data_IF_781211790685
#
_entry.id   IF_781211790685
#
_cell.length_a   1.000
_cell.length_b   1.000
_cell.length_c   1.000
_cell.angle_alpha   90.00
_cell.angle_beta   90.00
_cell.angle_gamma   90.00
#
_symmetry.space_group_name_H-M   'P 1'
#
loop_
_entity.id
_entity.type
_entity.pdbx_description
1 polymer ?
#
# COMPACT_ATOMS: atom_id res chain seq x y z
N UNK A 1 -27.57 7.08 -15.36
CA UNK A 1 -28.04 8.01 -15.75
C UNK A 1 -29.17 8.23 -15.69
N UNK A 2 -29.88 7.16 -16.80
CA UNK A 2 -31.57 7.01 -17.21
C UNK A 2 -32.51 6.78 -15.37
N UNK A 3 -31.96 5.67 -14.38
CA UNK A 3 -32.32 5.66 -13.67
C UNK A 3 -32.40 6.82 -12.71
N UNK A 4 -31.97 8.08 -12.99
CA UNK A 4 -31.60 9.40 -12.09
C UNK A 4 -30.92 9.29 -10.64
N UNK A 5 -29.68 8.39 -10.57
CA UNK A 5 -29.35 7.85 -9.57
C UNK A 5 -28.47 9.05 -9.23
N UNK A 6 -28.30 10.02 -8.41
CA UNK A 6 -27.26 10.84 -7.51
C UNK A 6 -25.78 10.40 -7.70
N UNK A 7 -25.04 10.46 -8.56
CA UNK A 7 -23.43 10.37 -8.69
C UNK A 7 -22.32 10.67 -7.47
N UNK A 8 -23.11 11.50 -6.45
CA UNK A 8 -22.74 11.78 -5.53
C UNK A 8 -23.08 11.41 -4.39
N UNK A 9 -24.09 10.28 -4.33
CA UNK A 9 -24.70 8.89 -3.50
C UNK A 9 -23.48 7.72 -4.03
N UNK A 10 -23.29 7.33 -5.15
CA UNK A 10 -22.78 6.30 -5.18
C UNK A 10 -21.33 6.07 -5.06
N UNK A 11 -21.04 4.89 -3.78
CA UNK A 11 -19.54 5.19 -3.56
C UNK A 11 -18.75 4.89 -4.47
N UNK A 12 -18.92 3.98 -5.49
CA UNK A 12 -17.94 3.74 -6.65
C UNK A 12 -17.25 5.55 -7.39
N UNK A 13 -18.04 6.00 -7.35
CA UNK A 13 -18.06 7.11 -8.48
C UNK A 13 -17.50 8.41 -7.94
N UNK A 14 -15.88 8.88 -9.17
CA UNK A 14 -15.08 9.99 -8.26
C UNK A 14 -15.82 11.17 -7.96
N UNK A 15 -17.04 11.52 -8.03
CA UNK A 15 -18.05 12.67 -7.90
C UNK A 15 -18.24 11.98 -6.35
N UNK A 16 -18.49 11.41 -5.75
CA UNK A 16 -18.78 10.87 -4.42
C UNK A 16 -17.27 10.69 -3.90
N UNK A 17 -15.76 10.29 -4.64
CA UNK A 17 -15.16 10.13 -4.02
C UNK A 17 -14.42 11.54 -3.54
N UNK A 18 -14.90 12.44 -4.64
CA UNK A 18 -13.92 14.02 -4.07
C UNK A 18 -15.21 14.84 -3.19
N UNK A 19 -16.53 14.67 -3.59
CA UNK A 19 -17.11 14.95 -2.17
C UNK A 19 -16.75 14.61 -0.90
N UNK A 20 -16.10 13.31 -0.88
CA UNK A 20 -16.49 12.51 0.98
C UNK A 20 -14.90 12.97 1.10
N UNK A 21 -13.96 13.32 0.26
CA UNK A 21 -12.70 13.40 0.73
C UNK A 21 -11.88 12.46 0.68
N UNK A 22 -12.17 11.33 -0.21
CA UNK A 22 -11.44 10.57 -0.83
C UNK A 22 -10.42 10.66 -1.42
N UNK A 23 -10.50 11.27 -2.10
CA UNK A 23 -9.22 11.68 -3.18
C UNK A 23 -8.87 13.69 -3.11
N UNK A 24 -7.82 13.98 -3.35
CA UNK A 24 -7.08 15.30 -3.88
C UNK A 24 -8.03 15.73 -4.19
N UNK A 25 -8.91 17.21 -3.88
CA UNK A 25 -9.09 17.86 -4.78
C UNK A 25 -9.10 19.20 -5.19
N UNK A 26 -8.21 19.55 -3.87
CA UNK A 26 -7.47 21.48 -4.08
C UNK A 26 -6.39 21.09 -4.54
N UNK A 27 -5.50 20.36 -5.63
CA UNK A 27 -4.45 20.79 -5.84
C UNK A 27 -4.10 21.84 -6.77
N UNK A 28 -2.60 22.37 -7.16
CA UNK A 28 -2.49 23.17 -7.97
C UNK A 28 -1.85 22.29 -9.40
N UNK A 29 -1.71 21.02 -9.16
CA UNK A 29 -1.65 20.28 -10.34
C UNK A 29 -2.62 20.25 -11.15
N UNK A 30 -3.85 20.54 -10.66
CA UNK A 30 -5.45 19.92 -11.12
C UNK A 30 -5.68 21.13 -11.97
N UNK A 31 -4.91 22.06 -12.04
CA UNK A 31 -5.27 23.93 -13.03
C UNK A 31 -5.21 23.76 -14.12
N UNK A 32 -4.32 22.50 -14.49
CA UNK A 32 -3.18 22.70 -15.59
C UNK A 32 -4.67 21.93 -16.92
N UNK A 33 -5.27 21.24 -16.26
CA UNK A 33 -6.60 20.82 -17.57
C UNK A 33 -8.07 21.97 -17.53
N UNK A 34 -7.30 22.98 -17.47
CA UNK A 34 -8.55 23.76 -17.61
C UNK A 34 -8.75 23.68 -18.94
N UNK A 35 -10.16 23.89 -19.12
CA UNK A 35 -10.69 24.37 -20.54
C UNK A 35 -10.13 25.56 -20.79
N UNK A 36 -9.94 25.72 -22.22
CA UNK A 36 -9.44 27.01 -23.11
C UNK A 36 -10.22 26.82 -23.90
N UNK A 37 -10.96 28.38 -24.00
CA UNK A 37 -11.99 28.62 -25.07
C UNK A 37 -11.18 29.53 -26.43
N UNK A 38 -9.63 30.66 -26.33
CA UNK A 38 -9.69 30.79 -26.93
C UNK A 38 -8.42 30.13 -27.92
N UNK A 39 -8.70 29.69 -28.63
CA UNK A 39 -7.03 28.95 -29.56
C UNK A 39 -5.90 29.99 -29.87
N UNK A 40 -4.81 28.87 -29.51
CA UNK A 40 -3.49 29.64 -29.78
C UNK A 40 -3.33 29.29 -31.00
N UNK A 41 -2.02 30.69 -31.84
CA UNK A 41 -1.29 29.77 -33.10
C UNK A 41 -0.30 28.61 -33.14
N UNK A 42 -0.28 27.86 -33.74
CA UNK A 42 0.72 26.51 -33.88
C UNK A 42 1.58 27.35 -33.48
N UNK A 43 2.75 26.45 -31.87
CA UNK A 43 4.15 27.16 -32.40
C UNK A 43 5.03 25.98 -31.64
N UNK A 44 6.28 25.18 -32.22
CA UNK A 44 6.51 23.97 -31.86
C UNK A 44 7.54 24.08 -30.92
N UNK A 45 7.93 25.19 -30.46
CA UNK A 45 8.69 25.59 -29.19
C UNK A 45 7.41 25.38 -27.97
N UNK A 46 6.59 25.91 -28.03
CA UNK A 46 5.47 25.69 -27.15
C UNK A 46 4.64 24.25 -26.88
N UNK A 47 4.30 23.47 -28.26
CA UNK A 47 3.87 22.03 -27.78
C UNK A 47 4.75 21.72 -27.24
N UNK A 48 6.38 21.08 -27.73
CA UNK A 48 7.57 20.66 -27.46
C UNK A 48 7.57 20.84 -26.06
N UNK A 49 7.50 22.11 -25.05
CA UNK A 49 7.45 22.45 -23.84
C UNK A 49 6.34 22.24 -23.20
N UNK A 50 5.07 22.21 -23.39
CA UNK A 50 3.70 21.35 -22.96
C UNK A 50 3.73 20.00 -23.26
N UNK A 51 4.41 19.62 -23.70
CA UNK A 51 4.38 17.72 -23.73
C UNK A 51 5.43 17.64 -22.12
N UNK A 52 6.52 18.09 -22.23
CA UNK A 52 7.21 17.72 -21.17
C UNK A 52 6.66 18.02 -19.88
N UNK A 53 6.48 19.19 -19.84
CA UNK A 53 5.32 19.67 -18.62
C UNK A 53 4.09 18.98 -18.28
N UNK A 54 3.59 18.37 -19.17
CA UNK A 54 2.71 17.13 -19.05
C UNK A 54 3.00 16.28 -18.53
N UNK A 55 4.12 15.62 -18.79
CA UNK A 55 4.20 14.31 -18.03
C UNK A 55 5.05 14.87 -16.71
N UNK A 56 5.69 15.92 -16.72
CA UNK A 56 6.43 15.80 -15.16
C UNK A 56 5.15 16.75 -14.03
N UNK A 57 4.01 17.32 -14.49
CA UNK A 57 3.32 17.70 -13.80
C UNK A 57 2.32 16.29 -13.63
N UNK A 58 2.03 14.79 -14.20
CA UNK A 58 1.72 13.67 -14.03
C UNK A 58 2.36 13.16 -13.16
N UNK A 59 3.98 12.75 -13.00
CA UNK A 59 4.23 12.44 -11.83
C UNK A 59 4.37 13.17 -10.57
N UNK A 60 4.18 14.39 -10.62
CA UNK A 60 3.94 15.60 -8.79
C UNK A 60 2.56 15.01 -8.79
N UNK A 61 1.26 15.12 -9.37
CA UNK A 61 -0.04 14.91 -9.22
C UNK A 61 -0.09 13.15 -8.41
N UNK A 62 0.61 12.50 -8.97
CA UNK A 62 0.85 11.00 -8.70
C UNK A 62 1.19 11.13 -7.21
N UNK A 63 2.65 11.71 -7.12
CA UNK A 63 3.26 11.38 -5.47
C UNK A 63 2.49 12.12 -5.01
N UNK A 64 1.72 13.08 -4.87
CA UNK A 64 1.18 13.89 -3.87
C UNK A 64 -0.43 13.15 -3.65
N UNK A 65 -0.89 12.53 -4.92
CA UNK A 65 -2.26 11.40 -4.52
C UNK A 65 -1.91 10.52 -3.31
N UNK A 66 -0.32 9.45 -3.76
CA UNK A 66 -0.06 8.50 -2.84
C UNK A 66 0.07 9.13 -1.15
N UNK A 67 0.85 10.53 -1.18
CA UNK A 67 0.89 11.31 0.23
C UNK A 67 -0.08 11.47 0.52
N UNK A 68 -1.64 11.78 -0.25
CA UNK A 68 -3.11 12.11 0.77
C UNK A 68 -3.58 10.45 0.70
N UNK A 69 -3.22 9.44 0.16
CA UNK A 69 -3.54 7.93 0.21
C UNK A 69 -3.08 7.63 1.76
N UNK A 70 -1.76 7.53 2.18
CA UNK A 70 -1.05 7.36 3.18
C UNK A 70 -1.50 7.98 4.11
N UNK A 71 -1.44 9.74 4.14
CA UNK A 71 -2.10 9.91 5.32
C UNK A 71 -3.42 9.76 5.91
N UNK A 72 -4.53 9.51 4.57
CA UNK A 72 -6.08 9.13 4.75
C UNK A 72 -5.64 7.73 5.27
N UNK A 73 -5.43 6.25 5.61
CA UNK A 73 -5.20 5.25 6.07
C UNK A 73 -4.06 5.46 7.39
N UNK A 74 -3.87 6.26 7.62
CA UNK A 74 -2.99 6.40 9.05
C UNK A 74 -3.76 6.17 10.42
N UNK A 75 -3.01 5.46 11.25
CA UNK A 75 -3.93 4.84 12.12
C UNK A 75 -5.00 4.01 12.11
N UNK A 76 -5.12 3.06 10.75
CA UNK A 76 -5.22 1.75 10.67
C UNK A 76 -4.85 0.56 11.25
N UNK A 77 -3.15 0.97 11.24
CA UNK A 77 -2.65 -0.23 11.53
C UNK A 77 -2.83 -0.64 13.35
N UNK A 78 -2.94 0.40 13.45
CA UNK A 78 -3.54 0.99 15.53
C UNK A 78 -4.48 0.59 15.37
N UNK A 79 -5.88 0.32 14.80
CA UNK A 79 -7.13 0.40 15.14
C UNK A 79 -7.17 -1.21 14.60
N UNK A 80 -6.54 -1.54 13.57
CA UNK A 80 -5.97 -2.99 13.05
C UNK A 80 -5.54 -3.66 14.63
N UNK A 81 -4.49 -3.64 15.09
CA UNK A 81 -3.80 -4.04 16.52
C UNK A 81 -5.29 -4.17 17.42
N UNK A 82 -5.80 -3.11 18.45
CA UNK A 82 -6.25 -3.04 19.09
C UNK A 82 -7.43 -3.93 19.26
N UNK A 83 -8.27 -4.31 17.90
CA UNK A 83 -9.17 -5.30 17.35
C UNK A 83 -8.52 -6.21 17.33
N UNK A 84 -7.26 -6.63 17.06
CA UNK A 84 -6.85 -8.02 16.92
C UNK A 84 -6.45 -8.43 18.76
N UNK A 85 -5.74 -7.66 19.47
CA UNK A 85 -5.75 -7.76 20.74
C UNK A 85 -6.91 -7.87 21.54
N UNK A 86 -8.53 -7.24 21.53
CA UNK A 86 -9.55 -7.62 21.98
C UNK A 86 -9.72 -8.81 21.14
N UNK A 87 -9.72 -9.20 19.93
CA UNK A 87 -10.03 -10.74 19.39
C UNK A 87 -9.23 -11.81 20.26
N UNK A 88 -8.28 -11.52 20.51
CA UNK A 88 -7.21 -12.65 21.50
C UNK A 88 -8.07 -12.89 22.58
N UNK A 89 -8.28 -11.72 23.32
CA UNK A 89 -8.71 -11.84 24.84
C UNK A 89 -10.01 -12.81 24.95
N UNK A 90 -10.82 -11.80 23.95
CA UNK A 90 -12.17 -12.66 24.13
C UNK A 90 -12.33 -14.18 23.76
N UNK A 91 -11.57 -14.70 22.64
CA UNK A 91 -10.94 -15.95 21.74
C UNK A 91 -9.73 -16.56 22.18
N UNK A 92 -9.42 -16.34 23.71
CA UNK A 92 -8.35 -17.23 24.67
C UNK A 92 -8.36 -18.89 24.30
N UNK A 93 -9.74 -19.16 24.52
CA UNK A 93 -9.53 -20.54 24.69
C UNK A 93 -9.38 -21.29 23.26
N UNK A 94 -9.82 -20.60 21.63
CA UNK A 94 -9.14 -21.15 20.65
C UNK A 94 -7.80 -21.22 20.55
N UNK A 95 -6.78 -20.52 21.24
CA UNK A 95 -5.60 -20.98 21.23
C UNK A 95 -4.66 -22.42 21.70
N UNK A 96 -3.98 -22.90 21.21
CA UNK A 96 -3.27 -24.05 21.42
C UNK A 96 -2.80 -23.58 23.03
N UNK A 97 -3.24 -24.33 23.88
CA UNK A 97 -2.75 -24.54 25.10
C UNK A 97 -1.22 -25.05 25.11
N UNK A 98 0.22 -23.87 24.98
CA UNK A 98 1.77 -24.84 25.24
C UNK A 98 1.26 -25.69 26.79
N UNK A 99 2.06 -26.63 26.43
CA UNK A 99 2.06 -27.59 27.43
C UNK A 99 2.76 -27.06 28.94
N UNK A 100 2.39 -27.39 29.66
CA UNK A 100 3.29 -26.74 31.12
C UNK A 100 5.03 -27.07 31.01
N UNK A 101 5.24 -27.98 30.67
CA UNK A 101 6.46 -28.57 30.73
C UNK A 101 7.66 -27.31 29.42
N UNK A 102 6.89 -27.18 28.47
CA UNK A 102 7.29 -26.44 27.40
C UNK A 102 7.77 -24.29 27.90
N UNK A 103 6.61 -24.34 28.92
CA UNK A 103 6.53 -23.16 29.38
C UNK A 103 7.57 -23.04 30.14
N UNK A 104 8.10 -23.73 30.96
CA UNK A 104 8.54 -24.15 32.17
C UNK A 104 10.34 -24.16 31.69
N UNK A 105 10.52 -24.64 30.60
CA UNK A 105 11.47 -24.78 29.56
C UNK A 105 11.98 -23.85 29.11
N UNK A 106 11.02 -22.58 28.77
CA UNK A 106 11.50 -21.44 28.29
C UNK A 106 11.74 -20.73 29.41
N UNK A 107 10.98 -20.70 30.36
CA UNK A 107 11.31 -19.71 31.73
C UNK A 107 12.80 -20.06 32.13
N UNK A 108 13.22 -21.50 32.07
CA UNK A 108 14.74 -21.66 32.83
C UNK A 108 15.96 -21.30 31.56
N UNK A 109 15.35 -21.05 30.55
CA UNK A 109 15.93 -20.51 29.29
C UNK A 109 16.71 -19.60 29.62
N UNK A 110 15.86 -18.53 30.40
CA UNK A 110 16.42 -17.19 30.72
C UNK A 110 16.23 -16.02 29.37
N UNK A 111 15.25 -16.63 28.38
CA UNK A 111 14.63 -15.44 27.44
C UNK A 111 13.36 -14.93 28.76
N UNK A 112 12.90 -14.22 28.96
CA UNK A 112 12.17 -13.13 29.24
C UNK A 112 11.33 -13.62 27.83
N UNK A 113 10.10 -14.13 28.17
CA UNK A 113 9.24 -14.18 27.17
C UNK A 113 8.61 -13.09 27.01
N UNK A 114 9.33 -12.34 25.85
CA UNK A 114 8.89 -10.85 25.53
C UNK A 114 8.13 -12.19 24.14
N UNK A 115 6.42 -12.11 24.02
CA UNK A 115 6.03 -12.78 23.11
C UNK A 115 6.36 -12.72 21.55
N UNK A 116 7.53 -13.09 20.96
CA UNK A 116 8.08 -13.07 19.37
C UNK A 116 7.27 -14.34 19.18
N UNK A 117 6.15 -14.27 18.56
CA UNK A 117 5.27 -14.78 17.70
C UNK A 117 6.04 -15.85 16.90
N UNK A 118 7.28 -16.61 16.55
CA UNK A 118 7.59 -16.96 15.45
C UNK A 118 6.54 -18.10 14.95
N UNK A 119 5.97 -17.83 14.50
CA UNK A 119 4.94 -18.67 13.20
C UNK A 119 5.69 -19.93 12.34
N UNK A 120 4.68 -20.92 12.81
CA UNK A 120 5.53 -22.27 12.32
C UNK A 120 5.12 -22.41 10.86
N UNK A 121 6.62 -22.26 9.96
CA UNK A 121 6.43 -22.74 8.89
C UNK A 121 5.66 -23.68 8.38
N UNK A 122 4.26 -24.05 7.66
CA UNK A 122 4.35 -24.35 7.14
C UNK A 122 4.95 -25.34 5.93
N UNK A 123 5.52 -26.22 6.02
CA UNK A 123 5.79 -26.98 4.39
C UNK A 123 4.96 -27.45 3.73
N UNK A 124 4.82 -26.29 3.02
CA UNK A 124 4.25 -25.82 1.39
C UNK A 124 5.07 -27.29 0.41
N UNK A 125 4.23 -28.21 0.40
CA UNK A 125 4.95 -29.63 -0.58
C UNK A 125 5.01 -29.13 -2.08
N UNK A 126 5.89 -28.81 -2.12
CA UNK A 126 7.07 -28.43 -3.63
C UNK A 126 8.15 -28.41 -3.96
N UNK A 127 9.08 -29.45 -4.47
CA UNK A 127 10.16 -29.04 -4.58
C UNK A 127 10.84 -28.05 -5.83
N UNK A 128 10.21 -26.70 -5.59
CA UNK A 128 11.12 -25.56 -6.80
C UNK A 128 12.80 -25.51 -6.43
N UNK A 129 12.93 -26.32 -7.51
CA UNK A 129 14.69 -25.93 -7.67
C UNK A 129 15.01 -25.08 -8.15
N UNK A 130 15.35 -24.43 -6.91
CA UNK A 130 16.35 -23.00 -7.11
C UNK A 130 17.91 -22.90 -8.10
N UNK A 131 17.66 -22.85 -9.15
CA UNK A 131 18.60 -23.08 -10.02
C UNK A 131 19.69 -22.27 -9.37
N UNK A 132 20.54 -22.89 -8.73
CA UNK A 132 21.63 -22.02 -8.66
C UNK A 132 22.66 -21.37 -9.80
N UNK A 133 22.83 -19.98 -10.26
CA UNK A 133 23.81 -19.90 -11.14
C UNK A 133 24.98 -19.07 -10.58
N UNK A 134 26.22 -19.72 -10.19
CA UNK A 134 27.27 -19.24 -9.68
C UNK A 134 27.65 -17.94 -11.15
N UNK A 135 28.34 -17.34 -10.18
CA UNK A 135 28.83 -16.28 -10.99
C UNK A 135 30.52 -16.41 -10.28
N UNK A 136 31.83 -16.53 -11.27
CA UNK A 136 33.12 -15.85 -10.64
C UNK A 136 33.14 -14.43 -9.65
N UNK A 137 33.12 -14.65 -8.58
CA UNK A 137 33.70 -13.36 -7.86
C UNK A 137 32.77 -13.74 -6.63
N UNK A 138 32.98 -14.05 -5.40
CA UNK A 138 32.19 -14.39 -4.08
C UNK A 138 31.63 -13.13 -3.49
N UNK A 139 30.02 -12.69 -3.66
CA UNK A 139 29.44 -11.34 -2.92
C UNK A 139 28.29 -11.71 -2.89
N UNK A 140 27.49 -11.72 -2.09
CA UNK A 140 26.02 -11.75 -1.93
C UNK A 140 25.61 -10.18 -2.05
N UNK A 141 25.08 -9.87 -2.54
CA UNK A 141 24.31 -8.53 -2.57
C UNK A 141 22.40 -8.57 -2.72
N UNK A 142 21.42 -8.69 -1.80
CA UNK A 142 19.99 -9.02 -1.48
C UNK A 142 19.94 -7.57 -1.79
N UNK A 143 19.51 -7.50 -3.18
CA UNK A 143 18.70 -5.98 -3.32
C UNK A 143 17.51 -6.20 -3.75
N UNK A 144 16.22 -6.28 -2.83
CA UNK A 144 14.84 -6.25 -2.90
C UNK A 144 14.20 -4.87 -3.56
N UNK A 145 13.73 -4.98 -4.82
CA UNK A 145 13.96 -4.19 -5.61
C UNK A 145 12.75 -4.18 -6.45
N UNK A 146 10.98 -4.55 -5.96
CA UNK A 146 10.06 -4.05 -6.94
C UNK A 146 10.07 -5.14 -8.47
N UNK A 147 8.53 -5.61 -8.42
CA UNK A 147 8.14 -5.62 -9.51
C UNK A 147 6.83 -5.09 -9.88
N UNK A 148 6.27 -3.97 -10.22
CA UNK A 148 5.42 -3.94 -11.09
C UNK A 148 4.93 -5.17 -12.06
N UNK A 149 3.53 -5.25 -11.87
CA UNK A 149 2.61 -5.78 -13.35
C UNK A 149 1.20 -5.07 -14.00
N UNK A 150 1.86 -5.39 -15.12
CA UNK A 150 1.31 -4.76 -16.16
C UNK A 150 -0.29 -5.38 -16.22
#
# INVERSE_FOLDING_TARGET
FKMKRNPRKLKWTKAFRKSSGKEMVVDSTLTFAARRNVPVRYNRDLVATTLKAMSRVAEIRQKRERVFYKKRMEGNKERAKAADRKLVAENAHLLPKMRGSERKALEAMGEEVEEEVVAPRAKVFGKMQTRRKQLVGGGEVEEEGGMDLD
#
